data_IF_773495855660
#
_entry.id   IF_773495855660
#
_cell.length_a   1.000
_cell.length_b   1.000
_cell.length_c   1.000
_cell.angle_alpha   90.00
_cell.angle_beta   90.00
_cell.angle_gamma   90.00
#
_symmetry.space_group_name_H-M   'P 1'
#
loop_
_entity.id
_entity.type
_entity.pdbx_description
1 polymer ?
#
# COMPACT_ATOMS: atom_id res chain seq x y z
N UNK A 1 -14.43 -14.01 -22.90
CA UNK A 1 -14.17 -13.68 -21.30
C UNK A 1 -14.80 -12.40 -20.93
N UNK A 2 -16.03 -12.34 -19.70
CA UNK A 2 -16.29 -10.85 -19.60
C UNK A 2 -15.39 -9.88 -19.87
N UNK A 3 -15.85 -8.81 -20.09
CA UNK A 3 -15.10 -7.33 -20.29
C UNK A 3 -14.86 -7.05 -19.19
N UNK A 4 -15.53 -7.41 -17.86
CA UNK A 4 -15.36 -6.82 -16.23
C UNK A 4 -14.22 -7.78 -15.60
N UNK A 5 -13.50 -8.40 -16.40
CA UNK A 5 -12.10 -9.41 -15.33
C UNK A 5 -11.32 -8.22 -15.41
N UNK A 6 -10.40 -7.51 -14.82
CA UNK A 6 -9.11 -6.58 -15.17
C UNK A 6 -7.82 -7.58 -13.57
N UNK A 7 -6.87 -6.89 -13.77
CA UNK A 7 -5.78 -7.32 -13.09
C UNK A 7 -5.50 -5.84 -12.34
N UNK A 8 -4.81 -5.62 -10.96
CA UNK A 8 -4.01 -4.70 -10.76
C UNK A 8 -2.25 -5.07 -9.87
N UNK A 9 -1.57 -4.79 -9.72
CA UNK A 9 -0.74 -4.89 -9.17
C UNK A 9 -0.74 -3.86 -7.58
N UNK A 10 -0.05 -4.89 -7.00
CA UNK A 10 -0.32 -3.86 -5.44
C UNK A 10 1.23 -4.13 -5.03
N UNK A 11 2.14 -2.92 -4.45
CA UNK A 11 3.56 -3.38 -4.55
C UNK A 11 3.56 -2.63 -3.19
N UNK A 12 4.48 -2.62 -2.30
CA UNK A 12 4.59 -1.89 -0.68
C UNK A 12 5.79 -2.33 -0.54
N UNK A 13 6.57 -1.18 0.21
CA UNK A 13 7.64 -1.31 1.28
C UNK A 13 8.53 -1.31 0.18
N UNK A 14 8.69 -0.74 -0.99
CA UNK A 14 9.79 -0.78 -2.10
C UNK A 14 11.28 0.21 -1.08
N UNK A 15 10.76 0.73 0.02
CA UNK A 15 11.83 1.27 1.17
C UNK A 15 13.08 1.62 0.14
N UNK A 16 13.03 2.43 -0.98
CA UNK A 16 14.46 2.72 -1.43
C UNK A 16 15.34 3.44 -0.28
N UNK A 17 17.02 2.92 -0.41
CA UNK A 17 17.52 2.79 0.48
C UNK A 17 17.50 2.08 1.82
N UNK A 18 16.68 1.43 2.13
CA UNK A 18 16.98 -0.15 3.01
C UNK A 18 17.93 -0.72 3.02
N UNK A 19 17.80 -1.65 1.86
CA UNK A 19 18.44 -2.72 1.53
C UNK A 19 19.24 -2.41 -0.04
N UNK A 20 20.37 -1.92 -0.17
CA UNK A 20 20.94 -1.15 -1.26
C UNK A 20 22.63 -1.28 -1.03
N UNK A 21 23.11 -2.53 -0.81
CA UNK A 21 24.44 -3.27 -0.63
C UNK A 21 25.91 -2.36 -1.16
N UNK A 22 25.26 -1.90 -2.49
CA UNK A 22 26.01 -1.50 -3.57
C UNK A 22 25.59 -0.10 -4.32
N UNK A 23 25.03 0.19 -3.57
CA UNK A 23 24.14 2.26 -3.62
C UNK A 23 22.85 1.87 -4.50
N UNK A 24 22.10 2.86 -4.62
CA UNK A 24 20.64 3.01 -5.13
C UNK A 24 20.73 2.42 -6.60
N UNK A 25 21.36 2.59 -7.67
CA UNK A 25 21.90 1.97 -8.67
C UNK A 25 22.32 0.79 -8.79
N UNK A 26 22.56 0.26 -7.54
CA UNK A 26 23.65 -0.71 -7.82
C UNK A 26 23.04 -2.49 -7.88
N UNK A 27 23.60 -3.48 -8.44
CA UNK A 27 22.91 -4.85 -8.16
C UNK A 27 22.36 -5.19 -7.22
N UNK A 28 21.20 -5.76 -6.81
CA UNK A 28 20.39 -6.14 -5.70
C UNK A 28 20.07 -4.99 -4.85
N UNK A 29 19.93 -4.21 -5.62
CA UNK A 29 19.82 -3.16 -4.90
C UNK A 29 17.52 -2.81 -4.61
N UNK A 30 17.26 -2.32 -3.35
CA UNK A 30 15.36 -1.78 -3.32
C UNK A 30 14.89 -1.29 -5.05
N UNK A 31 16.29 -0.46 -5.79
CA UNK A 31 15.63 -0.16 -6.85
C UNK A 31 15.48 -0.93 -7.95
N UNK A 32 16.46 -1.99 -7.62
CA UNK A 32 16.68 -2.92 -8.86
C UNK A 32 15.00 -3.72 -8.38
N UNK A 33 14.95 -4.26 -7.41
CA UNK A 33 13.82 -5.22 -7.20
C UNK A 33 12.29 -4.22 -7.41
N UNK A 34 12.29 -3.41 -7.48
CA UNK A 34 11.43 -2.11 -7.84
C UNK A 34 10.96 -1.95 -9.32
N UNK A 35 12.44 -2.37 -10.02
CA UNK A 35 12.07 -2.17 -11.51
C UNK A 35 11.70 -3.43 -12.17
N UNK A 36 12.52 -4.50 -11.13
CA UNK A 36 11.93 -5.96 -11.32
C UNK A 36 10.31 -6.00 -11.06
N UNK A 37 9.74 -5.63 -10.49
CA UNK A 37 8.04 -5.41 -10.44
C UNK A 37 7.79 -4.65 -11.63
N UNK A 38 7.91 -3.30 -11.84
CA UNK A 38 7.52 -2.42 -13.31
C UNK A 38 7.78 -3.21 -14.21
N UNK A 39 8.77 -3.99 -14.87
CA UNK A 39 8.96 -4.40 -15.53
C UNK A 39 8.18 -5.94 -15.89
N UNK A 40 8.03 -6.53 -14.84
CA UNK A 40 6.50 -7.55 -14.52
C UNK A 40 5.24 -6.76 -15.09
N UNK A 41 5.15 -6.00 -14.22
CA UNK A 41 3.57 -5.06 -14.83
C UNK A 41 3.77 -5.05 -15.96
N UNK A 42 4.62 -3.53 -16.82
CA UNK A 42 4.72 -3.81 -18.26
C UNK A 42 4.64 -4.66 -18.65
N UNK A 43 4.68 -6.12 -19.15
CA UNK A 43 4.53 -7.28 -19.64
C UNK A 43 4.09 -8.03 -19.09
N UNK A 44 3.27 -8.14 -18.61
CA UNK A 44 1.60 -8.05 -18.63
C UNK A 44 0.38 -7.09 -18.71
N UNK A 45 -0.65 -8.19 -18.73
CA UNK A 45 -2.07 -7.35 -18.70
C UNK A 45 -2.30 -6.91 -17.03
N UNK A 46 -1.71 -5.91 -16.82
CA UNK A 46 -1.85 -4.92 -15.63
C UNK A 46 -2.65 -4.19 -15.89
N UNK A 47 -3.77 -3.82 -15.05
CA UNK A 47 -4.21 -2.12 -15.50
C UNK A 47 -4.32 -1.14 -14.62
N UNK A 48 -3.47 -1.21 -13.49
CA UNK A 48 -2.94 -0.20 -12.68
C UNK A 48 -2.10 -1.13 -11.65
N UNK A 49 -1.58 0.25 -11.06
CA UNK A 49 -0.57 0.21 -9.70
C UNK A 49 -0.97 0.65 -8.58
N UNK A 50 -0.63 0.07 -7.37
CA UNK A 50 -1.55 0.61 -5.94
C UNK A 50 -0.35 0.40 -5.33
N UNK A 51 0.63 1.47 -4.41
CA UNK A 51 1.53 1.47 -3.56
C UNK A 51 1.07 1.63 -2.32
N UNK A 52 1.65 0.76 -1.29
CA UNK A 52 1.10 0.25 -0.17
C UNK A 52 1.66 1.45 1.31
N UNK A 53 2.70 2.38 0.89
CA UNK A 53 3.66 3.01 1.88
C UNK A 53 5.09 2.46 1.77
N UNK A 54 5.87 3.33 1.99
CA UNK A 54 7.11 2.92 2.78
C UNK A 54 8.15 2.79 0.87
N UNK A 55 7.91 3.48 0.17
CA UNK A 55 8.30 3.67 -1.06
C UNK A 55 10.01 3.88 -0.97
N UNK A 56 10.21 4.96 -0.13
CA UNK A 56 11.59 5.64 0.54
C UNK A 56 11.97 4.87 2.04
N UNK A 57 13.37 4.98 2.24
CA UNK A 57 13.51 4.92 3.68
C UNK A 57 13.67 6.37 4.59
N UNK A 58 13.87 7.32 3.93
CA UNK A 58 14.13 8.24 4.95
C UNK A 58 13.97 9.57 4.47
N UNK A 59 12.51 9.70 5.17
CA UNK A 59 12.07 11.11 5.13
C UNK A 59 12.64 12.35 6.02
N UNK A 60 12.80 13.34 4.56
CA UNK A 60 13.44 14.61 5.06
C UNK A 60 14.76 14.73 5.28
N UNK A 61 15.54 14.03 5.35
CA UNK A 61 16.95 13.69 5.60
C UNK A 61 18.02 14.13 4.09
N UNK A 62 19.30 14.20 4.82
CA UNK A 62 20.01 14.54 3.37
C UNK A 62 20.27 13.50 2.22
N UNK A 63 19.57 12.11 2.82
CA UNK A 63 19.72 10.87 1.56
C UNK A 63 18.42 11.07 0.80
N UNK A 64 17.20 11.55 1.30
CA UNK A 64 15.55 12.03 0.85
C UNK A 64 15.58 11.75 -0.59
N UNK A 65 16.43 12.91 -0.83
CA UNK A 65 16.11 13.50 -2.28
C UNK A 65 17.02 12.26 -3.40
N UNK A 66 18.24 11.67 -3.05
CA UNK A 66 18.37 10.34 -3.61
C UNK A 66 17.38 9.24 -3.59
N UNK A 67 16.62 9.20 -2.64
CA UNK A 67 16.05 8.08 -2.64
C UNK A 67 14.72 8.51 -3.48
N UNK A 68 14.11 9.32 -3.46
CA UNK A 68 13.30 10.05 -4.16
C UNK A 68 13.46 10.16 -5.99
N UNK A 69 14.17 10.50 -6.19
CA UNK A 69 14.77 10.34 -7.11
C UNK A 69 14.79 9.14 -8.11
N UNK A 70 15.65 8.01 -7.45
CA UNK A 70 15.42 6.69 -7.84
C UNK A 70 13.98 5.94 -8.02
N UNK A 71 12.73 6.49 -6.79
CA UNK A 71 11.70 5.94 -6.96
C UNK A 71 11.10 6.68 -7.85
N UNK A 72 10.80 7.67 -7.89
CA UNK A 72 10.36 8.20 -9.67
C UNK A 72 11.24 8.06 -10.85
N UNK A 73 12.13 7.65 -10.75
CA UNK A 73 12.93 7.24 -12.16
C UNK A 73 12.44 5.93 -12.50
N UNK A 74 12.16 5.16 -11.52
CA UNK A 74 11.46 3.86 -11.53
C UNK A 74 9.93 3.76 -11.78
N UNK A 75 9.11 4.42 -10.99
CA UNK A 75 8.15 4.57 -11.28
C UNK A 75 7.26 5.60 -12.56
N UNK A 76 8.41 6.32 -12.90
CA UNK A 76 8.56 6.80 -14.50
C UNK A 76 8.09 5.93 -15.55
N UNK A 77 8.55 5.36 -15.22
CA UNK A 77 9.00 3.56 -16.55
C UNK A 77 7.61 2.68 -16.10
N UNK A 78 6.49 3.26 -14.99
CA UNK A 78 5.33 2.53 -15.42
C UNK A 78 4.33 2.84 -16.99
N UNK A 79 4.11 1.57 -17.51
CA UNK A 79 2.96 2.33 -18.79
C UNK A 79 1.24 2.10 -18.30
N UNK A 80 1.45 2.49 -16.99
CA UNK A 80 -0.26 2.19 -16.54
C UNK A 80 -0.22 3.14 -15.00
N UNK A 81 -1.55 3.44 -15.21
CA UNK A 81 -1.90 4.46 -13.85
C UNK A 81 -1.32 3.82 -12.59
N UNK A 82 -0.71 4.73 -11.87
CA UNK A 82 -0.52 4.35 -10.58
C UNK A 82 -1.45 5.44 -9.26
N UNK A 83 -1.81 4.44 -8.45
CA UNK A 83 -2.05 5.27 -7.17
C UNK A 83 -1.13 4.88 -5.96
N UNK A 84 -1.27 5.72 -4.66
CA UNK A 84 -0.18 5.04 -3.10
C UNK A 84 -0.92 6.39 -2.13
N UNK A 85 -0.64 5.77 -1.40
CA UNK A 85 -0.49 6.18 0.30
C UNK A 85 0.81 6.35 0.52
N UNK A 86 1.35 6.94 1.79
CA UNK A 86 2.67 7.13 2.80
C UNK A 86 2.71 6.17 3.39
N UNK A 87 3.45 5.47 4.26
CA UNK A 87 3.67 4.57 5.45
C UNK A 87 5.01 5.32 6.08
N UNK A 88 5.21 5.04 7.09
CA UNK A 88 6.06 5.93 8.50
C UNK A 88 7.40 6.45 7.90
N UNK A 89 7.99 5.64 6.87
CA UNK A 89 9.31 6.38 6.23
C UNK A 89 8.80 7.16 5.20
N UNK A 90 7.76 7.48 4.52
CA UNK A 90 7.54 9.22 4.02
C UNK A 90 7.32 10.04 5.07
N UNK A 91 6.71 9.75 6.34
CA UNK A 91 6.12 10.73 7.37
C UNK A 91 7.26 11.83 7.81
N UNK A 92 6.17 13.14 7.18
CA UNK A 92 6.77 14.07 7.99
C UNK A 92 6.20 14.44 9.27
N UNK A 93 6.43 15.87 9.63
CA UNK A 93 5.86 16.30 10.80
C UNK A 93 4.21 17.18 10.00
N UNK A 94 3.24 17.21 10.88
CA UNK A 94 1.60 17.60 10.50
C UNK A 94 1.77 19.22 9.75
N UNK A 95 2.46 19.85 10.85
CA UNK A 95 2.25 21.78 11.07
C UNK A 95 3.20 22.07 9.75
N UNK A 96 3.96 21.04 8.93
CA UNK A 96 5.30 21.47 7.62
C UNK A 96 4.52 21.16 6.42
N UNK A 97 5.33 21.38 5.44
CA UNK A 97 5.91 20.14 4.28
C UNK A 97 6.77 19.64 4.30
N UNK A 98 7.32 18.73 3.71
CA UNK A 98 8.18 17.29 3.62
C UNK A 98 8.37 16.98 2.37
N UNK A 99 9.77 16.83 1.90
CA UNK A 99 10.38 16.84 0.56
C UNK A 99 9.29 15.83 -0.23
N UNK A 100 8.95 14.64 0.37
CA UNK A 100 7.85 13.71 -0.12
C UNK A 100 6.51 14.81 -0.37
N UNK A 101 6.23 15.36 -0.21
CA UNK A 101 5.10 16.00 -0.37
C UNK A 101 5.85 17.13 -1.26
N UNK A 102 6.61 17.76 -1.50
CA UNK A 102 6.72 18.61 -1.74
C UNK A 102 7.13 18.04 -3.71
N UNK A 103 7.94 17.01 -3.88
CA UNK A 103 7.32 16.46 -4.93
C UNK A 103 6.27 16.11 -5.79
N UNK A 104 5.16 16.14 -4.76
CA UNK A 104 3.30 15.77 -5.05
C UNK A 104 3.09 14.84 -5.12
N UNK A 105 3.90 13.25 -4.47
CA UNK A 105 3.69 12.66 -4.47
C UNK A 105 2.36 11.85 -3.67
N UNK A 106 1.52 11.07 -4.07
CA UNK A 106 0.34 10.31 -3.46
C UNK A 106 0.20 10.29 -2.06
N UNK A 107 -0.22 10.88 -1.19
CA UNK A 107 -0.49 10.55 0.10
C UNK A 107 -1.92 9.66 0.32
N UNK A 108 -2.76 9.86 -0.11
CA UNK A 108 -4.23 9.70 -0.44
C UNK A 108 -4.68 9.51 -1.74
N UNK A 109 -5.69 8.34 -1.87
CA UNK A 109 -6.12 8.40 -3.20
C UNK A 109 -7.75 7.65 -3.32
N UNK A 110 -8.60 8.11 -3.84
CA UNK A 110 -9.60 7.57 -4.25
C UNK A 110 -10.28 7.16 -5.72
N UNK A 111 -10.71 5.82 -6.04
CA UNK A 111 -10.78 5.75 -7.44
C UNK A 111 -12.01 4.51 -7.68
N UNK A 112 -12.11 4.47 -8.88
CA UNK A 112 -13.22 3.81 -9.36
C UNK A 112 -12.85 3.07 -10.79
N UNK A 113 -12.97 1.73 -10.56
CA UNK A 113 -11.98 1.04 -12.03
C UNK A 113 -13.18 -0.39 -11.88
N UNK A 114 -14.00 -0.42 -13.26
CA UNK A 114 -15.00 -1.36 -13.23
C UNK A 114 -15.92 -1.65 -11.56
N UNK A 115 -15.91 -2.81 -11.27
CA UNK A 115 -16.70 -2.81 -10.01
C UNK A 115 -15.94 -2.80 -9.12
N UNK A 116 -15.04 -2.74 -9.07
CA UNK A 116 -14.06 -2.01 -7.66
C UNK A 116 -13.62 -0.71 -7.42
N UNK A 117 -14.35 -0.10 -6.05
CA UNK A 117 -14.27 1.00 -5.82
C UNK A 117 -12.96 0.78 -4.48
N UNK A 118 -11.76 1.61 -4.60
CA UNK A 118 -10.77 1.60 -3.39
C UNK A 118 -10.39 3.15 -3.37
N UNK A 119 -9.71 3.19 -1.82
CA UNK A 119 -9.81 4.46 -1.32
C UNK A 119 -8.14 3.65 -0.44
N UNK A 120 -7.41 4.96 -0.44
CA UNK A 120 -6.38 4.85 0.38
C UNK A 120 -6.00 5.89 1.37
N UNK A 121 -5.66 5.87 2.26
CA UNK A 121 -5.87 6.25 3.53
C UNK A 121 -4.45 6.91 4.25
N UNK A 122 -4.57 7.79 4.83
CA UNK A 122 -3.32 7.93 5.53
C UNK A 122 -2.71 7.28 6.46
N UNK A 123 -1.96 6.10 6.84
CA UNK A 123 -2.47 5.30 7.88
C UNK A 123 -1.71 5.83 9.40
N UNK A 124 -0.47 6.98 9.25
CA UNK A 124 -0.20 7.57 10.38
C UNK A 124 -0.98 8.33 10.97
N UNK A 125 -1.54 8.97 10.68
CA UNK A 125 -3.02 9.28 11.22
C UNK A 125 -4.13 8.74 11.26
N UNK A 126 -4.54 7.64 10.75
CA UNK A 126 -5.29 6.18 11.48
C UNK A 126 -4.82 5.73 12.35
N UNK A 127 -3.53 5.91 12.70
CA UNK A 127 -2.73 5.06 13.87
C UNK A 127 -2.83 6.18 15.04
N UNK A 128 -3.38 7.25 14.59
CA UNK A 128 -3.77 8.42 16.05
C UNK A 128 -1.96 8.91 16.67
N UNK A 129 -0.68 8.77 15.90
CA UNK A 129 0.47 8.97 16.46
C UNK A 129 0.84 10.69 16.07
N UNK A 130 -0.30 11.45 15.48
CA UNK A 130 -0.32 12.61 15.40
C UNK A 130 -1.89 13.42 16.13
N UNK A 131 -2.30 13.06 17.05
CA UNK A 131 -3.26 13.18 18.20
C UNK A 131 -4.35 13.02 17.08
N UNK A 132 -5.63 13.50 18.07
CA UNK A 132 -6.77 13.23 17.51
C UNK A 132 -7.18 14.13 16.70
N UNK A 133 -6.84 15.41 16.47
CA UNK A 133 -6.91 16.21 15.09
C UNK A 133 -6.63 15.66 13.68
N UNK A 134 -5.51 15.29 14.05
CA UNK A 134 -5.08 14.45 12.55
C UNK A 134 -5.89 13.43 12.42
N UNK A 135 -6.23 12.27 13.56
CA UNK A 135 -7.01 11.16 13.51
C UNK A 135 -8.30 11.70 12.99
N UNK A 136 -8.80 12.46 13.39
CA UNK A 136 -10.24 13.00 13.20
C UNK A 136 -10.26 13.27 11.82
N UNK A 137 -9.57 14.25 10.99
CA UNK A 137 -9.19 14.55 10.05
C UNK A 137 -9.19 13.60 9.04
N UNK A 138 -8.41 12.32 9.10
CA UNK A 138 -8.19 11.43 8.58
C UNK A 138 -9.39 10.51 8.39
N UNK A 139 -9.99 10.01 9.44
CA UNK A 139 -11.35 9.55 9.83
C UNK A 139 -12.82 10.11 8.79
N UNK A 140 -12.66 11.41 9.11
CA UNK A 140 -13.68 12.37 8.11
C UNK A 140 -13.43 12.28 6.77
N UNK A 141 -11.91 12.30 6.55
CA UNK A 141 -12.22 12.16 4.69
C UNK A 141 -12.08 10.51 4.25
N UNK A 142 -11.71 9.44 5.50
CA UNK A 142 -12.39 8.23 4.85
C UNK A 142 -13.36 7.62 4.75
N UNK A 143 -14.26 8.15 5.99
CA UNK A 143 -15.91 7.62 6.14
C UNK A 143 -16.23 8.82 4.55
N UNK A 144 -16.21 9.96 4.19
CA UNK A 144 -16.64 10.50 3.05
C UNK A 144 -16.11 10.12 1.89
N UNK A 145 -15.24 9.45 1.68
CA UNK A 145 -14.74 8.54 0.66
C UNK A 145 -15.50 7.21 0.45
N UNK A 146 -15.44 6.33 1.44
CA UNK A 146 -16.46 5.47 1.26
C UNK A 146 -17.95 5.39 1.32
N UNK A 147 -18.52 6.56 1.71
CA UNK A 147 -20.06 6.77 1.79
C UNK A 147 -20.14 7.44 0.21
N UNK A 148 -19.44 7.97 -0.73
CA UNK A 148 -19.20 8.21 -1.97
C UNK A 148 -18.75 7.24 -3.03
N UNK A 149 -18.60 6.12 -1.95
CA UNK A 149 -18.80 5.09 -3.17
C UNK A 149 -19.20 4.38 -4.10
N UNK A 150 -19.54 4.76 -5.61
CA UNK A 150 -20.81 4.25 -6.47
C UNK A 150 -21.54 2.49 -6.05
N UNK A 151 -22.71 3.15 -6.32
CA UNK A 151 -23.76 1.92 -5.85
C UNK A 151 -23.33 0.65 -6.75
N UNK A 152 -22.83 0.70 -7.91
CA UNK A 152 -22.76 -0.55 -8.48
C UNK A 152 -21.23 -1.30 -8.43
N UNK A 153 -20.43 -0.41 -7.45
CA UNK A 153 -19.54 -1.26 -7.27
C UNK A 153 -19.55 -2.30 -6.16
N UNK A 154 -18.88 -3.80 -6.75
CA UNK A 154 -19.01 -5.01 -5.81
C UNK A 154 -18.12 -5.04 -5.07
N UNK A 155 -17.06 -4.25 -4.94
CA UNK A 155 -15.88 -4.85 -4.20
C UNK A 155 -15.33 -3.13 -3.99
N UNK A 156 -15.13 -3.22 -2.29
CA UNK A 156 -14.49 -2.00 -2.24
C UNK A 156 -13.45 -2.64 -1.07
N UNK A 157 -12.03 -1.65 -1.38
CA UNK A 157 -11.05 -2.18 -0.96
C UNK A 157 -10.53 -0.73 -0.47
N UNK A 158 -10.11 -0.76 0.61
CA UNK A 158 -8.82 -0.04 1.77
C UNK A 158 -7.64 -0.18 1.52
N UNK A 159 -7.15 0.85 1.03
CA UNK A 159 -5.60 1.18 1.12
C UNK A 159 -4.83 1.75 2.14
N UNK A 160 -4.01 1.16 3.16
CA UNK A 160 -3.45 1.20 4.04
C UNK A 160 -2.28 1.05 4.65
N UNK A 161 -1.26 1.90 5.09
CA UNK A 161 -0.01 1.15 5.63
C UNK A 161 0.26 0.20 6.90
N UNK A 162 0.00 -0.02 7.69
CA UNK A 162 -0.29 -0.16 9.06
C UNK A 162 -1.45 -1.46 8.81
N UNK A 163 -1.25 -2.65 8.64
CA UNK A 163 -2.17 -3.51 9.14
C UNK A 163 -2.94 -3.42 10.14
N UNK A 164 -4.21 -3.78 9.51
CA UNK A 164 -5.44 -3.60 11.22
C UNK A 164 -5.08 -5.08 12.17
N UNK A 165 -4.10 -5.82 11.71
CA UNK A 165 -3.43 -6.95 12.83
C UNK A 165 -3.05 -7.71 11.93
N UNK A 166 -1.66 -8.23 13.52
CA UNK A 166 -0.50 -8.75 12.80
C UNK A 166 -0.85 -10.79 12.77
N UNK A 167 -1.83 -10.82 13.78
CA UNK A 167 -1.64 -12.50 14.31
C UNK A 167 -3.12 -12.77 14.91
N UNK A 168 -3.75 -11.39 15.31
CA UNK A 168 -5.12 -12.37 15.65
C UNK A 168 -5.98 -10.73 16.24
N UNK A 169 -7.05 -10.73 16.17
CA UNK A 169 -7.74 -9.17 16.72
C UNK A 169 -7.76 -8.79 17.42
N UNK A 170 -7.58 -9.55 18.72
CA UNK A 170 -7.23 -8.99 19.79
C UNK A 170 -5.56 -8.69 20.35
N UNK A 171 -5.18 -8.65 19.76
CA UNK A 171 -3.31 -9.05 20.36
C UNK A 171 -3.21 -6.83 20.53
N UNK A 172 -2.44 -7.09 21.16
CA UNK A 172 -2.19 -5.54 21.87
C UNK A 172 -1.79 -4.52 20.66
N UNK A 173 -2.15 -3.31 20.54
CA UNK A 173 -1.03 -2.19 19.63
C UNK A 173 0.11 -2.14 19.90
N UNK A 174 0.77 -2.12 18.96
CA UNK A 174 2.32 -1.98 18.63
C UNK A 174 2.67 -0.86 17.18
N UNK A 175 4.39 -1.06 17.66
CA UNK A 175 4.90 -0.27 16.25
C UNK A 175 4.16 -1.44 14.92
N UNK A 176 3.31 -2.13 14.96
CA UNK A 176 3.49 -3.21 13.36
C UNK A 176 2.12 -3.17 13.14
N UNK A 177 1.16 -2.48 14.02
CA UNK A 177 -0.62 -2.62 13.70
C UNK A 177 -0.93 -1.48 13.75
N UNK A 178 -2.30 -1.15 13.54
CA UNK A 178 -2.95 0.06 13.88
C UNK A 178 -3.25 0.42 15.20
N UNK A 179 -3.45 1.10 15.59
CA UNK A 179 -4.33 1.60 16.99
C UNK A 179 -5.63 2.04 16.45
N UNK A 180 -6.73 1.75 17.43
CA UNK A 180 -8.15 1.95 17.07
C UNK A 180 -8.57 1.00 16.38
N UNK A 181 -8.24 -0.09 16.12
CA UNK A 181 -8.70 -0.97 14.94
C UNK A 181 -10.11 -1.00 15.12
N UNK A 182 -10.90 -1.13 16.39
CA UNK A 182 -12.22 -1.46 16.63
C UNK A 182 -13.58 -0.60 15.36
N UNK A 183 -12.76 0.56 15.86
CA UNK A 183 -13.35 1.66 15.12
C UNK A 183 -13.28 1.34 13.84
N UNK A 184 -11.96 1.31 13.08
CA UNK A 184 -11.88 1.13 12.01
C UNK A 184 -13.00 0.33 11.01
N UNK A 185 -12.41 -1.08 11.75
CA UNK A 185 -13.84 -2.31 11.29
C UNK A 185 -14.96 -2.40 11.35
N UNK A 186 -15.43 -1.38 12.50
CA UNK A 186 -16.95 -1.02 12.35
C UNK A 186 -17.07 -0.35 11.28
N UNK A 187 -16.20 0.78 10.99
CA UNK A 187 -16.29 1.79 9.45
C UNK A 187 -16.73 0.67 8.10
N UNK A 188 -15.45 -0.41 8.62
CA UNK A 188 -15.49 -0.70 7.12
C UNK A 188 -16.33 -1.77 7.21
N UNK A 189 -17.41 -2.00 8.07
CA UNK A 189 -18.10 -3.05 7.85
C UNK A 189 -19.45 -2.11 7.64
N UNK A 190 -19.87 -1.09 7.78
CA UNK A 190 -21.03 -0.08 7.74
C UNK A 190 -20.51 0.34 6.31
N UNK A 191 -19.66 -0.10 5.45
CA UNK A 191 -19.51 0.53 4.63
C UNK A 191 -18.85 -0.06 3.33
N UNK A 192 -18.77 -1.56 3.58
CA UNK A 192 -19.13 -2.97 2.76
C UNK A 192 -18.07 -3.05 2.51
N UNK A 193 -17.05 -2.39 3.07
CA UNK A 193 -15.14 -2.95 2.47
C UNK A 193 -15.25 -3.92 2.90
N UNK A 194 -14.70 -4.90 1.58
CA UNK A 194 -14.55 -6.20 1.65
C UNK A 194 -12.70 -6.46 1.38
N UNK A 195 -11.96 -6.03 1.54
CA UNK A 195 -10.17 -5.82 1.82
C UNK A 195 -9.85 -4.85 1.95
N UNK A 196 -9.05 -5.02 3.00
CA UNK A 196 -8.05 -4.02 3.42
C UNK A 196 -6.57 -4.80 2.77
N UNK A 197 -6.25 -3.64 1.99
CA UNK A 197 -4.65 -3.50 1.58
C UNK A 197 -3.52 -3.05 2.18
N UNK A 198 -2.47 -3.86 3.62
CA UNK A 198 -1.39 -3.05 3.92
C UNK A 198 0.40 -3.67 3.61
N UNK A 199 0.61 -2.69 3.75
CA UNK A 199 2.51 -3.11 3.89
C UNK A 199 3.19 -2.93 5.54
N UNK A 200 3.97 -2.67 5.69
CA UNK A 200 4.43 -2.18 7.29
C UNK A 200 5.64 -3.70 7.90
N UNK A 201 4.70 -4.69 7.62
CA UNK A 201 5.10 -6.01 8.44
C UNK A 201 5.78 -6.93 7.81
N UNK A 202 6.08 -5.95 6.71
CA UNK A 202 6.81 -6.84 5.80
C UNK A 202 7.03 -8.78 5.43
N UNK A 203 5.78 -8.95 5.39
CA UNK A 203 5.42 -10.64 5.69
C UNK A 203 3.77 -10.65 4.94
N UNK A 204 3.79 -11.52 4.40
CA UNK A 204 2.34 -12.14 4.41
C UNK A 204 1.48 -12.19 5.39
N UNK A 205 0.59 -11.17 5.07
CA UNK A 205 -1.01 -11.76 5.76
C UNK A 205 -2.14 -12.16 5.01
N UNK A 206 -2.53 -13.20 4.90
CA UNK A 206 -3.62 -13.63 4.10
C UNK A 206 -5.00 -13.99 4.80
N UNK A 207 -5.49 -13.36 5.38
CA UNK A 207 -6.78 -13.58 6.85
C UNK A 207 -8.14 -13.10 6.24
N UNK A 208 -9.19 -13.54 6.54
CA UNK A 208 -10.51 -13.47 6.34
C UNK A 208 -11.26 -13.33 7.63
N UNK A 209 -11.61 -11.75 8.38
CA UNK A 209 -12.32 -11.97 9.54
C UNK A 209 -12.95 -10.74 9.44
N UNK A 210 -14.42 -11.13 9.95
CA UNK A 210 -16.08 -11.02 9.78
C UNK A 210 -16.31 -10.84 7.97
N UNK A 211 -15.96 -10.92 7.03
CA UNK A 211 -16.39 -10.42 6.05
C UNK A 211 -15.37 -9.75 5.34
N UNK A 212 -14.15 -9.23 6.13
CA UNK A 212 -12.91 -8.58 5.64
C UNK A 212 -12.20 -9.64 5.32
N UNK A 213 -11.31 -9.27 4.25
CA UNK A 213 -10.21 -10.20 3.63
C UNK A 213 -8.90 -9.10 3.92
N UNK A 214 -8.14 -9.56 5.10
CA UNK A 214 -6.84 -8.76 5.33
C UNK A 214 -5.46 -9.54 4.91
N UNK A 215 -4.56 -8.06 3.81
CA UNK A 215 -4.02 -8.28 2.77
C UNK A 215 -3.21 -7.93 3.12
N UNK A 216 -2.05 -8.51 3.81
CA UNK A 216 -0.63 -7.39 4.16
C UNK A 216 0.47 -8.00 2.93
N UNK A 217 1.46 -7.24 2.49
CA UNK A 217 2.65 -8.15 1.37
C UNK A 217 3.80 -8.06 1.93
N UNK A 218 4.76 -8.77 2.05
CA UNK A 218 6.08 -8.95 2.12
C UNK A 218 6.95 -7.46 1.48
N UNK A 219 6.68 -7.07 0.41
CA UNK A 219 7.18 -5.97 -0.29
C UNK A 219 8.63 -6.20 -0.99
N UNK A 220 9.07 -5.39 -1.42
CA UNK A 220 10.16 -5.67 -2.40
C UNK A 220 11.23 -5.02 -1.85
N UNK A 221 11.63 -4.88 -0.66
CA UNK A 221 12.97 -3.94 0.12
C UNK A 221 13.50 -5.68 0.90
N UNK A 222 12.82 -5.72 1.78
CA UNK A 222 13.49 -6.65 2.91
C UNK A 222 12.07 -7.52 3.65
N UNK A 223 12.81 -8.68 3.88
CA UNK A 223 11.76 -9.71 5.15
C UNK A 223 11.89 -9.48 6.70
N UNK A 224 11.24 -9.35 7.50
CA UNK A 224 11.72 -9.16 8.86
C UNK A 224 11.71 -10.82 9.79
N UNK A 225 10.69 -12.26 9.70
CA UNK A 225 11.63 -13.14 9.82
C UNK A 225 11.21 -14.63 8.75
N UNK A 226 11.92 -15.88 8.91
CA UNK A 226 11.96 -16.93 8.09
C UNK A 226 11.26 -16.85 6.50
N UNK A 227 11.99 -17.38 5.79
CA UNK A 227 12.53 -16.92 4.67
C UNK A 227 10.94 -17.00 3.77
N UNK A 228 11.19 -15.90 3.45
CA UNK A 228 9.79 -15.50 2.84
C UNK A 228 10.27 -14.32 1.60
N UNK A 229 10.11 -14.88 0.27
CA UNK A 229 10.55 -14.07 -1.05
C UNK A 229 10.53 -12.98 -1.07
N UNK A 230 10.87 -12.01 -1.81
CA UNK A 230 10.47 -10.65 -1.50
C UNK A 230 9.45 -10.57 -2.60
N UNK A 231 8.61 -10.06 -2.35
CA UNK A 231 7.54 -9.91 -3.63
C UNK A 231 6.42 -8.93 -3.75
N UNK A 232 6.01 -9.01 -4.46
CA UNK A 232 4.71 -8.32 -4.43
C UNK A 232 3.66 -9.07 -4.98
N UNK A 233 1.95 -8.42 -4.60
CA UNK A 233 0.50 -9.03 -5.62
C UNK A 233 0.39 -8.54 -6.45
N UNK A 234 -0.54 -10.06 -7.20
CA UNK A 234 -1.12 -9.31 -8.68
C UNK A 234 -2.24 -10.14 -8.25
N UNK A 235 -3.67 -8.58 -8.18
CA UNK A 235 -4.76 -9.35 -7.96
C UNK A 235 -5.22 -9.03 -9.23
N UNK A 236 -6.85 -10.44 -9.52
CA UNK A 236 -7.21 -10.51 -10.66
C UNK A 236 -8.59 -9.97 -9.94
N UNK A 237 -9.66 -9.48 -11.03
CA UNK A 237 -10.71 -8.99 -9.93
C UNK A 237 -11.56 -9.55 -11.20
N UNK A 238 -12.56 -10.38 -10.45
CA UNK A 238 -13.78 -10.89 -11.65
C UNK A 238 -15.18 -10.49 -11.23
N UNK A 239 -16.41 -10.78 -11.77
CA UNK A 239 -17.65 -11.16 -11.33
C UNK A 239 -17.48 -11.77 -9.94
N UNK A 240 -18.06 -11.13 -8.63
CA UNK A 240 -19.02 -11.44 -7.82
C UNK A 240 -17.79 -12.49 -7.25
N UNK A 241 -16.09 -11.88 -7.37
CA UNK A 241 -15.04 -12.11 -6.37
C UNK A 241 -13.34 -11.62 -7.34
N UNK A 242 -12.62 -11.96 -6.05
CA UNK A 242 -11.14 -11.73 -6.80
C UNK A 242 -10.13 -12.45 -5.90
N UNK A 243 -8.79 -12.55 -6.64
CA UNK A 243 -7.94 -13.73 -5.81
C UNK A 243 -6.45 -12.85 -6.20
N UNK A 244 -5.74 -12.80 -5.52
CA UNK A 244 -4.43 -12.41 -5.02
C UNK A 244 -3.48 -14.06 -4.99
N UNK A 245 -2.45 -12.86 -5.67
CA UNK A 245 -1.23 -14.65 -6.24
C UNK A 245 0.23 -13.43 -6.00
N UNK A 246 1.19 -13.75 -4.98
CA UNK A 246 2.53 -13.64 -5.01
C UNK A 246 3.16 -13.70 -6.96
N UNK A 247 4.08 -12.48 -6.26
CA UNK A 247 5.07 -12.35 -7.56
C UNK A 247 6.56 -12.29 -6.84
N UNK A 248 7.21 -13.13 -7.09
CA UNK A 248 8.80 -12.69 -6.62
C UNK A 248 9.42 -11.21 -7.63
N UNK A 249 9.92 -10.86 -6.99
CA UNK A 249 10.77 -9.85 -7.52
C UNK A 249 12.43 -10.46 -7.92
N UNK A 250 12.72 -11.63 -7.08
CA UNK A 250 14.02 -12.17 -7.51
C UNK A 250 14.03 -13.32 -9.10
N UNK A 251 13.17 -13.00 -9.28
CA UNK A 251 13.08 -14.19 -10.61
C UNK A 251 12.64 -13.94 -11.96
N UNK A 252 12.63 -12.86 -12.18
CA UNK A 252 12.19 -11.95 -13.36
C UNK A 252 13.13 -11.62 -14.02
#
# INVERSE_FOLDING_TARGET
>A
MSDDVFRFAFITDSQIGMNSPFGLDGPGSDKARLDSAIAHVNANEIDFVVFGGDQINDADTEETDAQLDAFETSVAALKVPHYGVIGNHEQGRPSGTWKYIERGLPVRFSMTHKSLFMVGAHGTYLRADFGEENWQAEWDCLETALSGAPAGCEHRFVVMHWPLMNYHPGEAESYWNVSRRGKLIELFKRHGVSCVLSGHWQQDIDANWQGISLITSVGTSKTLQYPEELSFKVFTVFEGGWSARRVSVEKI
#
